data_IF_262213748920
#
_entry.id   IF_262213748920
#
_cell.length_a   1.000
_cell.length_b   1.000
_cell.length_c   1.000
_cell.angle_alpha   90.00
_cell.angle_beta   90.00
_cell.angle_gamma   90.00
#
_symmetry.space_group_name_H-M   'P 1'
#
loop_
_entity.id
_entity.type
_entity.pdbx_description
1 polymer ?
#
# COMPACT_ATOMS: atom_id res chain seq x y z
N UNK A 1 2.49 -6.77 -3.70
CA UNK A 1 3.34 -6.10 -4.66
C UNK A 1 3.49 -4.28 -4.18
N UNK A 2 4.61 -4.17 -4.55
CA UNK A 2 5.04 -2.74 -4.13
C UNK A 2 5.27 -2.01 -5.50
N UNK A 3 4.40 -0.67 -5.91
CA UNK A 3 4.19 -0.10 -7.19
C UNK A 3 4.74 1.18 -6.85
N UNK A 4 5.35 1.97 -7.45
CA UNK A 4 5.37 3.31 -7.86
C UNK A 4 4.84 4.07 -8.62
N UNK A 5 3.78 4.82 -7.99
CA UNK A 5 2.91 6.22 -8.73
C UNK A 5 3.69 7.01 -9.51
N UNK A 6 3.03 7.33 -10.27
CA UNK A 6 3.75 8.85 -11.28
C UNK A 6 4.42 9.52 -10.80
N UNK A 7 3.65 10.23 -9.71
CA UNK A 7 4.08 11.31 -8.69
C UNK A 7 5.02 10.77 -7.69
N UNK A 8 5.48 9.45 -7.75
CA UNK A 8 6.48 8.94 -6.18
C UNK A 8 6.10 8.63 -5.31
N UNK A 9 4.45 7.95 -5.34
CA UNK A 9 3.88 7.58 -4.15
C UNK A 9 4.10 6.19 -3.93
N UNK A 10 4.59 5.63 -3.29
CA UNK A 10 4.56 4.15 -3.29
C UNK A 10 3.17 3.17 -2.69
N UNK A 11 2.94 2.36 -3.36
CA UNK A 11 1.85 1.57 -3.16
C UNK A 11 2.50 0.18 -2.85
N UNK A 12 1.88 -0.32 -0.97
CA UNK A 12 1.83 -1.64 -1.35
C UNK A 12 0.30 -2.38 -1.67
N UNK A 13 0.24 -3.22 -2.73
CA UNK A 13 -1.04 -3.54 -3.35
C UNK A 13 -1.08 -5.32 -2.72
N UNK A 14 -2.06 -5.21 -2.31
CA UNK A 14 -2.99 -6.59 -1.47
C UNK A 14 -4.20 -6.86 -2.61
N UNK A 15 -4.18 -7.51 -3.99
CA UNK A 15 -4.93 -7.62 -4.55
C UNK A 15 -5.95 -8.84 -4.23
N UNK A 16 -5.61 -9.51 -3.49
CA UNK A 16 -6.47 -10.43 -2.57
C UNK A 16 -7.57 -9.45 -1.77
N UNK A 17 -7.70 -8.42 -1.34
CA UNK A 17 -8.75 -7.72 -0.85
C UNK A 17 -8.85 -6.65 -1.75
N UNK A 18 -8.22 -6.73 -2.76
CA UNK A 18 -8.81 -5.41 -3.85
C UNK A 18 -8.62 -4.20 -3.69
N UNK A 19 -7.56 -3.91 -2.55
CA UNK A 19 -7.00 -2.58 -1.94
C UNK A 19 -5.40 -2.48 -1.96
N UNK A 20 -5.06 -1.11 -2.91
CA UNK A 20 -4.01 -0.50 -2.51
C UNK A 20 -4.07 0.20 -1.25
N UNK A 21 -2.41 0.27 -0.69
CA UNK A 21 -2.11 1.25 0.64
C UNK A 21 -0.90 2.08 0.67
N UNK A 22 -0.93 3.31 1.09
CA UNK A 22 0.18 4.18 0.68
C UNK A 22 -0.16 4.32 2.00
N UNK A 23 1.45 5.49 2.34
CA UNK A 23 1.25 6.62 3.46
C UNK A 23 1.72 7.70 3.04
N UNK A 24 1.28 8.65 4.14
CA UNK A 24 1.24 9.90 4.06
C UNK A 24 1.06 10.65 5.53
N UNK A 25 2.11 11.87 5.85
CA UNK A 25 2.07 12.03 7.08
C UNK A 25 2.06 11.35 8.34
N UNK A 26 2.38 9.87 8.21
CA UNK A 26 2.17 8.91 9.04
C UNK A 26 1.33 8.19 8.96
N UNK A 27 0.26 8.46 8.67
CA UNK A 27 -0.70 7.88 8.52
C UNK A 27 -1.12 6.69 7.29
N UNK A 28 -1.57 5.72 7.26
CA UNK A 28 -1.80 4.29 6.12
C UNK A 28 -3.36 4.51 5.94
N UNK A 29 -3.25 4.70 4.75
CA UNK A 29 -4.49 5.17 3.97
C UNK A 29 -4.54 3.56 2.52
N UNK A 30 -5.78 3.71 2.20
CA UNK A 30 -6.14 2.45 1.75
C UNK A 30 -6.90 3.23 0.06
N UNK A 31 -7.07 2.27 -0.70
CA UNK A 31 -7.57 2.82 -1.57
C UNK A 31 -8.32 1.28 -2.39
N UNK A 32 -9.17 1.69 -3.21
CA UNK A 32 -9.73 0.61 -4.19
C UNK A 32 -9.34 0.02 -5.50
N UNK A 33 -8.98 -1.02 -5.46
CA UNK A 33 -7.90 -1.48 -7.00
C UNK A 33 -8.60 -1.52 -8.23
N UNK A 34 -8.52 -0.40 -9.21
CA UNK A 34 -8.98 -1.42 -10.52
C UNK A 34 -8.72 -2.41 -11.15
N UNK A 35 -9.93 -3.01 -12.07
CA UNK A 35 -9.77 -4.18 -12.57
C UNK A 35 -8.29 -4.77 -12.95
N UNK A 36 -7.29 -4.14 -13.37
CA UNK A 36 -6.18 -4.53 -13.86
C UNK A 36 -4.91 -4.67 -12.18
N UNK A 37 -6.21 -4.17 -11.15
CA UNK A 37 -4.96 -4.57 -10.08
C UNK A 37 -4.40 -3.28 -9.93
N UNK A 38 -4.31 -2.19 -10.35
CA UNK A 38 -3.24 -0.81 -9.55
C UNK A 38 -4.38 0.34 -8.85
N UNK A 39 -4.21 1.05 -8.02
CA UNK A 39 -4.88 2.41 -7.32
C UNK A 39 -5.35 3.02 -9.23
N UNK A 40 -6.89 3.36 -8.90
CA UNK A 40 -7.13 4.53 -9.03
C UNK A 40 -6.64 6.15 -9.24
N UNK A 41 -6.55 6.22 -10.69
CA UNK A 41 -5.42 7.94 -10.49
C UNK A 41 -6.48 8.84 -9.89
N UNK A 42 -8.11 8.78 -9.30
CA UNK A 42 -8.52 9.80 -8.86
C UNK A 42 -10.00 8.55 -7.88
N UNK A 43 -8.55 7.92 -6.75
CA UNK A 43 -9.45 7.26 -5.81
C UNK A 43 -10.18 7.91 -4.47
N UNK A 44 -11.49 7.18 -4.17
CA UNK A 44 -11.88 6.98 -2.69
C UNK A 44 -11.15 6.51 -2.09
N UNK A 45 -10.06 7.93 -1.29
CA UNK A 45 -9.15 6.97 0.27
C UNK A 45 -10.09 6.59 1.18
N UNK A 46 -9.60 5.83 1.97
CA UNK A 46 -10.00 5.35 3.13
C UNK A 46 -8.75 5.51 4.49
N UNK A 47 -8.94 5.89 5.77
CA UNK A 47 -8.02 5.80 6.55
C UNK A 47 -8.26 4.30 6.84
N UNK A 48 -6.87 3.65 7.19
CA UNK A 48 -6.86 2.24 7.35
C UNK A 48 -7.76 2.05 9.04
N UNK A 49 -7.55 2.83 10.02
CA UNK A 49 -7.78 2.68 11.53
C UNK A 49 -9.08 3.17 11.06
N UNK A 50 -9.84 3.16 10.27
CA UNK A 50 -11.88 3.25 10.16
C UNK A 50 -12.37 2.18 9.49
N UNK A 51 -11.54 1.14 9.36
CA UNK A 51 -11.66 -0.40 9.03
C UNK A 51 -12.34 -1.38 9.91
N UNK A 52 -13.12 -1.71 9.70
CA UNK A 52 -14.37 -2.97 10.21
C UNK A 52 -12.86 -4.15 10.59
N UNK A 53 -12.09 -3.93 10.76
CA UNK A 53 -11.07 -5.39 11.23
C UNK A 53 -10.86 -5.28 12.96
N UNK A 54 -10.00 -6.43 12.98
CA UNK A 54 -8.96 -6.51 14.68
C UNK A 54 -8.49 -5.47 14.43
N UNK A 55 -8.09 -4.86 15.51
CA UNK A 55 -6.66 -3.87 15.82
C UNK A 55 -5.67 -4.35 15.42
N UNK A 56 -5.31 -5.52 15.95
CA UNK A 56 -3.98 -6.28 15.86
C UNK A 56 -3.61 -6.61 14.55
N UNK A 57 -4.86 -6.63 13.33
CA UNK A 57 -4.67 -7.05 12.12
C UNK A 57 -4.52 -5.37 11.54
N UNK A 58 -4.66 -4.49 12.07
CA UNK A 58 -4.71 -2.97 11.60
C UNK A 58 -3.06 -3.13 11.90
N UNK A 59 -2.72 -2.97 13.04
CA UNK A 59 -1.38 -2.87 13.89
C UNK A 59 -0.70 -3.56 13.02
N UNK A 60 -0.51 -4.97 12.30
CA UNK A 60 0.16 -5.54 12.00
C UNK A 60 0.35 -4.95 10.54
N UNK A 61 -0.70 -4.88 9.45
CA UNK A 61 -0.16 -3.99 8.53
C UNK A 61 0.06 -2.26 8.47
N UNK A 62 -0.12 -1.72 9.27
CA UNK A 62 1.12 -0.88 9.72
C UNK A 62 1.75 -0.69 10.02
N UNK A 63 2.69 -1.71 10.50
CA UNK A 63 4.00 -2.63 10.67
C UNK A 63 5.23 -2.77 9.51
N UNK A 64 3.51 -3.73 8.94
CA UNK A 64 4.59 -4.29 7.41
C UNK A 64 4.92 -3.24 6.39
N UNK A 65 4.07 -2.04 6.07
CA UNK A 65 3.83 -1.03 5.48
C UNK A 65 5.11 -0.07 5.99
N UNK A 66 4.98 0.41 7.41
CA UNK A 66 6.12 1.14 7.54
C UNK A 66 7.28 0.22 7.29
N UNK A 67 7.85 -0.77 7.27
CA UNK A 67 9.11 -1.61 7.44
C UNK A 67 9.06 -1.65 5.64
N UNK A 68 8.37 -1.78 4.66
CA UNK A 68 8.38 -1.86 3.31
C UNK A 68 8.68 -0.14 2.32
N UNK A 69 7.70 0.49 2.77
CA UNK A 69 7.61 1.62 2.39
C UNK A 69 8.59 2.65 2.93
N UNK A 70 8.78 2.82 3.62
CA UNK A 70 9.93 3.68 4.73
C UNK A 70 11.31 3.14 4.28
N UNK A 71 11.79 1.57 3.95
CA UNK A 71 12.79 1.57 3.68
C UNK A 71 13.16 2.03 2.37
N UNK A 72 14.87 2.48 2.34
CA UNK A 72 15.52 3.01 1.38
C UNK A 72 15.75 2.36 -0.02
N UNK A 73 14.87 1.35 -0.28
CA UNK A 73 14.73 0.70 -2.24
C UNK A 73 14.75 1.28 -2.97
N UNK A 74 15.98 1.01 -3.55
CA UNK A 74 15.92 0.46 -5.06
C UNK A 74 15.34 0.22 -5.61
N UNK A 75 14.66 1.45 -7.04
CA UNK A 75 13.85 -0.18 -8.00
C UNK A 75 13.95 -0.77 -8.48
N UNK A 76 15.16 -1.30 -8.39
CA UNK A 76 15.52 -2.96 -8.70
C UNK A 76 15.35 -3.58 -7.45
N UNK A 77 15.35 -3.44 -6.04
CA UNK A 77 15.27 -3.62 -5.16
C UNK A 77 13.56 -4.14 -5.24
N UNK A 78 12.91 -3.52 -5.39
CA UNK A 78 11.62 -3.05 -5.60
C UNK A 78 10.76 -4.13 -6.37
N UNK A 79 12.12 -4.36 -7.84
CA UNK A 79 11.23 -5.54 -8.92
C UNK A 79 11.71 -6.65 -8.05
N UNK A 80 13.11 -7.16 -7.60
CA UNK A 80 13.22 -8.22 -6.67
C UNK A 80 12.36 -8.52 -6.18
N UNK A 81 11.33 -7.76 -4.93
CA UNK A 81 10.89 -8.13 -4.15
C UNK A 81 9.58 -8.48 -4.67
N UNK A 82 9.34 -8.07 -5.84
CA UNK A 82 7.89 -8.39 -6.85
C UNK A 82 8.05 -9.63 -7.39
N UNK A 83 9.41 -10.41 -7.60
CA UNK A 83 9.63 -11.29 -8.33
C UNK A 83 9.97 -12.48 -7.51
N UNK A 84 9.66 -12.36 -6.11
CA UNK A 84 9.90 -13.01 -5.16
C UNK A 84 8.18 -13.95 -4.82
#
# INVERSE_FOLDING_TARGET
MIVTGQDGTRWFILKDMGYGFFMEDGDVFAVQLQENGLPHDDPVVFLVDDFDWPQDEIDKLKRMMLSVLTADLSVEEIETLNAL
#
